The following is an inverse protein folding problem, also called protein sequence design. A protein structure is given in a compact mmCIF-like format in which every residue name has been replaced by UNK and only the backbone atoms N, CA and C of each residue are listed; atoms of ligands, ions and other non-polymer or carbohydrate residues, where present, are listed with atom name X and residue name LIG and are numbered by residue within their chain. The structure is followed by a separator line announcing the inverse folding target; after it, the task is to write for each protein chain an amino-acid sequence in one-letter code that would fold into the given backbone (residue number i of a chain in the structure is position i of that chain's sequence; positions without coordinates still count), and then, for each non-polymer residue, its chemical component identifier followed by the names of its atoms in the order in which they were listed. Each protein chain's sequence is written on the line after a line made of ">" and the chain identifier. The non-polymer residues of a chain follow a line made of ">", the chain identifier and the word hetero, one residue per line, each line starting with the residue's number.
data_IF_636019415422
#
_entry.id   IF_636019415422
#
_cell.length_a   1.000
_cell.length_b   1.000
_cell.length_c   1.000
_cell.angle_alpha   90.00
_cell.angle_beta   90.00
_cell.angle_gamma   90.00
#
_symmetry.space_group_name_H-M   'P 1'
#
loop_
_entity.id
_entity.type
_entity.pdbx_description
1 polymer ?
#
# COMPACT_ATOMS: atom_id res chain seq x y z
N UNK A 1 10.10 58.58 -4.43
CA UNK A 1 9.59 57.40 -3.66
C UNK A 1 8.77 56.25 -4.32
N UNK A 2 9.34 55.37 -5.04
CA UNK A 2 9.15 54.74 -6.02
C UNK A 2 9.50 53.22 -6.19
N UNK A 3 11.24 53.44 -5.19
CA UNK A 3 11.87 52.01 -5.45
C UNK A 3 12.06 51.14 -4.84
N UNK A 4 10.95 51.13 -3.13
CA UNK A 4 10.94 50.30 -2.03
C UNK A 4 9.38 49.47 -2.49
N UNK A 5 8.69 49.26 -3.73
CA UNK A 5 7.56 48.62 -3.74
C UNK A 5 7.59 47.70 -4.78
N UNK A 6 8.86 47.62 -5.55
CA UNK A 6 9.41 46.84 -6.24
C UNK A 6 10.21 45.39 -6.17
N UNK A 7 10.98 45.77 -4.67
CA UNK A 7 11.82 44.93 -3.96
C UNK A 7 10.72 43.24 -3.43
N UNK A 8 9.79 43.95 -2.76
CA UNK A 8 8.52 43.28 -1.84
C UNK A 8 7.83 42.20 -2.92
N UNK A 9 7.67 43.00 -4.13
CA UNK A 9 7.15 41.85 -5.22
C UNK A 9 7.86 40.81 -5.43
N UNK A 10 9.21 40.84 -5.94
CA UNK A 10 10.15 39.90 -6.16
C UNK A 10 10.12 38.54 -5.06
N UNK A 11 10.53 38.85 -3.66
CA UNK A 11 10.52 37.89 -2.90
C UNK A 11 8.92 37.12 -2.93
N UNK A 12 8.01 37.64 -2.67
CA UNK A 12 6.74 36.94 -2.85
C UNK A 12 6.55 36.08 -4.05
N UNK A 13 7.23 36.10 -5.43
CA UNK A 13 6.70 35.24 -6.33
C UNK A 13 8.38 33.88 -6.16
N UNK A 14 9.09 34.44 -5.50
CA UNK A 14 10.20 33.21 -5.65
C UNK A 14 9.59 32.09 -4.45
N UNK A 15 9.25 32.71 -3.06
CA UNK A 15 8.33 31.52 -2.29
C UNK A 15 7.50 30.80 -3.21
N UNK A 16 6.68 31.43 -3.99
CA UNK A 16 5.74 30.67 -4.38
C UNK A 16 6.16 29.51 -5.39
N UNK A 17 6.57 29.45 -6.65
CA UNK A 17 7.75 28.82 -7.15
C UNK A 17 8.73 27.59 -5.94
N UNK A 18 9.34 28.17 -5.44
CA UNK A 18 10.04 26.93 -4.96
C UNK A 18 9.24 25.93 -4.15
N UNK A 19 7.67 26.53 -3.72
CA UNK A 19 6.82 25.21 -2.53
C UNK A 19 6.20 24.82 -4.09
N UNK A 20 5.90 25.10 -4.91
CA UNK A 20 5.37 24.63 -5.60
C UNK A 20 5.99 23.73 -6.24
N UNK A 21 7.67 23.93 -6.76
CA UNK A 21 8.48 22.32 -7.22
C UNK A 21 8.70 21.97 -5.94
N UNK A 22 8.74 21.91 -4.88
CA UNK A 22 8.70 21.03 -3.34
C UNK A 22 7.08 20.07 -3.16
N UNK A 23 6.25 20.68 -4.01
CA UNK A 23 4.88 19.97 -3.74
C UNK A 23 4.69 18.82 -4.89
N UNK A 24 5.33 19.03 -5.70
CA UNK A 24 5.88 18.46 -6.77
C UNK A 24 6.62 17.03 -6.53
N UNK A 25 8.03 16.84 -6.24
CA UNK A 25 8.81 16.61 -5.24
C UNK A 25 8.09 15.14 -4.40
N UNK A 26 7.73 16.04 -3.30
CA UNK A 26 6.81 15.27 -2.58
C UNK A 26 6.61 13.86 -2.38
N UNK A 27 5.48 13.62 -3.52
CA UNK A 27 5.01 12.57 -3.70
C UNK A 27 5.89 11.54 -4.44
N UNK A 28 7.31 12.02 -5.32
CA UNK A 28 8.41 10.88 -5.07
C UNK A 28 9.21 10.29 -3.90
N UNK A 29 9.02 10.91 -3.15
CA UNK A 29 9.54 10.16 -1.93
C UNK A 29 8.48 9.56 -0.97
N UNK A 30 7.75 9.84 -0.78
CA UNK A 30 6.31 10.24 0.49
C UNK A 30 5.91 8.88 0.27
N UNK A 31 5.75 8.20 -1.09
CA UNK A 31 5.10 6.61 -0.60
C UNK A 31 6.32 5.26 -0.78
N UNK A 32 7.50 5.72 -1.29
CA UNK A 32 8.78 4.80 -0.29
C UNK A 32 8.62 5.59 1.37
N UNK A 33 8.83 6.34 1.79
CA UNK A 33 8.63 6.55 3.17
C UNK A 33 7.55 5.84 3.68
N UNK A 34 6.42 6.48 3.55
CA UNK A 34 5.00 5.57 3.57
C UNK A 34 4.98 4.00 4.20
N UNK A 35 5.32 3.39 2.87
CA UNK A 35 5.84 1.90 2.96
C UNK A 35 6.72 1.12 3.51
N UNK A 36 7.63 2.08 3.96
CA UNK A 36 8.65 1.38 4.93
C UNK A 36 8.38 1.95 5.99
N UNK A 37 8.00 2.86 6.64
CA UNK A 37 6.91 2.97 7.95
C UNK A 37 5.99 1.68 7.97
N UNK A 38 6.02 0.86 8.87
CA UNK A 38 4.58 -0.67 8.95
C UNK A 38 3.16 0.51 9.60
N UNK A 39 3.33 1.52 10.26
CA UNK A 39 1.93 1.69 10.52
C UNK A 39 0.89 2.35 9.49
N UNK A 40 2.00 3.44 8.39
CA UNK A 40 1.45 4.04 7.72
C UNK A 40 2.13 3.45 5.79
N UNK A 41 2.08 1.84 6.00
CA UNK A 41 2.38 1.20 4.81
C UNK A 41 0.52 1.25 3.98
N UNK A 42 -0.25 0.92 4.45
CA UNK A 42 -1.45 1.18 4.24
C UNK A 42 -1.78 2.48 2.89
N UNK A 43 -1.21 3.28 3.66
CA UNK A 43 -1.52 4.96 2.51
C UNK A 43 -0.33 5.09 2.16
N UNK A 44 0.68 3.81 1.43
CA UNK A 44 1.61 4.35 0.97
C UNK A 44 1.18 4.43 -0.87
N UNK A 45 0.37 4.26 -1.37
CA UNK A 45 -0.52 4.63 -2.60
C UNK A 45 -0.87 5.70 -2.66
N UNK A 46 -1.16 6.60 -1.65
CA UNK A 46 -1.66 7.64 -1.92
C UNK A 46 -1.13 9.15 -2.51
N UNK A 47 0.35 9.35 -2.33
CA UNK A 47 0.84 10.28 -2.86
C UNK A 47 0.94 9.73 -4.36
N UNK A 48 1.25 8.83 -4.51
CA UNK A 48 1.21 8.45 -6.08
C UNK A 48 -0.48 8.60 -6.83
N UNK A 49 -1.42 8.21 -6.49
CA UNK A 49 -2.62 8.62 -7.27
C UNK A 49 -3.02 10.11 -6.95
N UNK A 50 -1.93 10.78 -5.53
CA UNK A 50 -2.27 12.57 -5.65
C UNK A 50 -1.25 12.92 -6.98
N UNK A 51 -0.39 12.59 -7.40
CA UNK A 51 0.77 12.45 -8.63
C UNK A 51 -0.06 12.31 -9.79
N UNK A 52 -0.70 11.56 -10.00
CA UNK A 52 -1.35 11.11 -10.76
C UNK A 52 -2.72 11.67 -11.42
N UNK A 53 -4.03 11.96 -10.51
CA UNK A 53 -4.68 12.75 -10.50
C UNK A 53 -4.22 14.17 -10.77
N UNK A 54 -3.43 14.79 -10.06
CA UNK A 54 -2.81 16.44 -10.14
C UNK A 54 -2.11 16.49 -11.47
N UNK A 55 -1.40 15.97 -11.27
CA UNK A 55 -0.27 16.33 -12.49
C UNK A 55 -0.48 15.33 -13.41
N UNK A 56 -1.29 14.32 -13.65
CA UNK A 56 -1.37 13.28 -14.98
C UNK A 56 0.04 12.23 -14.84
N UNK A 57 -0.67 11.28 -15.66
CA UNK A 57 0.02 10.16 -15.95
C UNK A 57 1.17 9.69 -15.95
N UNK A 58 1.84 10.75 -16.91
CA UNK A 58 3.49 10.90 -16.64
C UNK A 58 4.18 10.90 -15.45
N UNK A 59 3.80 12.11 -14.66
CA UNK A 59 4.00 11.85 -13.34
C UNK A 59 4.06 11.40 -12.87
N UNK A 60 2.51 10.98 -12.39
CA UNK A 60 2.14 9.09 -11.60
C UNK A 60 3.11 8.31 -12.21
N UNK A 61 3.35 7.96 -13.01
CA UNK A 61 4.37 6.80 -13.30
C UNK A 61 6.06 7.23 -12.94
N UNK A 62 6.00 7.87 -13.32
CA UNK A 62 7.58 8.82 -12.74
C UNK A 62 7.43 8.21 -11.62
N UNK A 63 6.72 8.93 -10.50
CA UNK A 63 6.54 8.91 -9.19
C UNK A 63 6.63 7.48 -8.72
N UNK A 64 5.75 6.71 -9.19
CA UNK A 64 5.63 4.99 -9.02
C UNK A 64 7.65 4.29 -9.05
N UNK A 65 7.71 4.77 -10.34
CA UNK A 65 8.71 4.26 -10.76
C UNK A 65 10.35 4.73 -9.38
N UNK A 66 10.28 5.44 -9.56
CA UNK A 66 11.01 6.31 -8.38
C UNK A 66 10.88 5.66 -7.22
N UNK A 67 9.72 5.68 -6.21
CA UNK A 67 9.52 5.57 -4.81
C UNK A 67 10.03 3.60 -5.55
N UNK A 68 9.58 3.11 -6.13
CA UNK A 68 9.92 1.55 -6.39
C UNK A 68 11.64 1.90 -6.36
N UNK A 69 12.11 2.28 -7.02
CA UNK A 69 13.73 2.19 -6.80
C UNK A 69 14.00 2.15 -5.00
N UNK A 70 13.47 3.00 -5.04
CA UNK A 70 13.59 3.88 -3.37
C UNK A 70 13.30 2.01 -2.56
N UNK A 71 12.63 1.80 -3.44
CA UNK A 71 12.09 0.93 -1.85
C UNK A 71 12.73 -0.60 -2.09
N UNK A 72 13.47 -0.65 -3.34
CA UNK A 72 14.36 -1.82 -3.72
C UNK A 72 15.87 -1.69 -3.54
N UNK A 73 16.50 -0.81 -3.43
CA UNK A 73 17.36 -0.36 -2.70
C UNK A 73 17.11 -0.13 -0.96
N UNK A 74 16.03 0.06 -0.81
CA UNK A 74 16.64 -0.07 1.01
C UNK A 74 16.13 -1.42 1.61
N UNK A 75 15.01 -2.16 0.92
CA UNK A 75 14.87 -3.31 1.33
C UNK A 75 14.43 -4.37 0.70
N UNK A 76 15.12 -4.51 -0.49
CA UNK A 76 15.32 -5.74 -0.98
C UNK A 76 14.08 -5.61 -1.90
N UNK A 77 14.49 -6.89 -3.15
CA UNK A 77 13.46 -7.30 -4.33
C UNK A 77 12.10 -7.69 -3.77
N UNK A 78 12.03 -8.55 -2.66
CA UNK A 78 10.93 -9.38 -1.55
C UNK A 78 9.78 -7.94 -1.61
N UNK A 79 10.10 -6.71 -0.89
CA UNK A 79 9.21 -5.48 -0.08
C UNK A 79 9.40 -4.90 -1.25
N UNK A 80 10.16 -4.52 -2.49
CA UNK A 80 9.51 -3.81 -3.48
C UNK A 80 8.64 -4.54 -4.26
N UNK A 81 8.54 -6.22 -4.58
CA UNK A 81 7.37 -6.49 -5.05
C UNK A 81 6.21 -6.55 -4.37
N UNK A 82 6.03 -6.52 -3.15
CA UNK A 82 4.72 -6.03 -2.47
C UNK A 82 4.64 -4.60 -2.29
N UNK A 83 5.48 -3.48 -2.58
CA UNK A 83 5.44 -1.89 -2.85
C UNK A 83 5.03 -1.94 -4.22
N UNK A 84 5.16 -2.74 -5.27
CA UNK A 84 4.68 -2.46 -6.69
C UNK A 84 3.01 -2.62 -6.73
N UNK A 85 3.09 -4.12 -6.07
CA UNK A 85 1.16 -4.12 -5.84
C UNK A 85 0.26 -3.83 -5.17
N UNK A 86 0.92 -3.23 -4.24
CA UNK A 86 0.10 -2.56 -2.70
C UNK A 86 0.24 -1.05 -3.00
N UNK A 87 0.97 -0.14 -3.74
CA UNK A 87 1.54 1.07 -4.05
C UNK A 87 1.38 1.48 -5.44
N UNK A 88 2.04 0.63 -6.24
CA UNK A 88 1.99 1.02 -7.55
C UNK A 88 0.73 0.67 -8.33
N UNK A 89 0.39 -0.64 -8.06
CA UNK A 89 -0.97 -1.03 -9.07
C UNK A 89 -2.28 -0.73 -8.64
N UNK A 90 -2.08 -0.48 -7.31
CA UNK A 90 -3.50 0.46 -6.33
C UNK A 90 -3.43 2.04 -7.06
N UNK A 91 -2.56 2.17 -6.91
CA UNK A 91 -2.02 4.00 -7.48
C UNK A 91 -3.21 3.98 -8.98
N UNK A 92 -2.10 3.35 -9.58
CA UNK A 92 -2.49 3.32 -11.29
C UNK A 92 -3.96 2.76 -10.91
N UNK A 93 -4.50 1.77 -10.72
CA UNK A 93 -6.25 1.19 -10.80
C UNK A 93 -7.01 2.08 -10.26
N UNK A 94 -6.84 2.68 -8.81
CA UNK A 94 -7.73 3.69 -8.16
C UNK A 94 -7.81 4.49 -8.46
N UNK A 95 -6.75 5.33 -9.64
CA UNK A 95 -6.57 7.16 -9.87
C UNK A 95 -7.23 6.83 -11.82
N UNK A 96 -6.93 5.51 -12.33
CA UNK A 96 -7.63 5.80 -13.57
C UNK A 96 -9.45 5.27 -13.30
N UNK A 97 -9.55 4.42 -12.49
CA UNK A 97 -11.39 4.47 -12.09
C UNK A 97 -11.92 5.81 -11.83
N UNK A 98 -10.88 6.56 -10.72
CA UNK A 98 -11.59 7.48 -10.75
C UNK A 98 -11.88 8.24 -11.65
N UNK A 99 -10.89 8.98 -12.86
CA UNK A 99 -10.65 9.59 -14.24
C UNK A 99 -11.68 9.30 -14.68
N UNK A 100 -11.96 7.90 -15.00
CA UNK A 100 -13.04 7.30 -15.75
C UNK A 100 -14.53 7.40 -14.83
N UNK A 101 -14.87 8.31 -14.64
CA UNK A 101 -15.90 8.11 -13.35
C UNK A 101 -16.73 6.85 -13.08
N UNK A 102 -15.99 6.17 -12.94
CA UNK A 102 -16.75 5.26 -12.46
C UNK A 102 -17.32 4.72 -11.26
N UNK A 103 -18.48 4.38 -11.05
CA UNK A 103 -18.93 4.18 -9.75
C UNK A 103 -18.16 3.51 -8.44
N UNK A 104 -18.40 4.08 -7.39
CA UNK A 104 -17.14 3.61 -6.63
C UNK A 104 -16.61 2.41 -5.81
N UNK A 105 -18.12 1.43 -6.26
CA UNK A 105 -18.10 0.05 -5.89
C UNK A 105 -16.82 -1.39 -7.01
N UNK A 106 -17.13 -0.19 -8.33
CA UNK A 106 -16.41 -0.87 -9.49
C UNK A 106 -14.94 -0.37 -9.54
N UNK A 107 -14.71 0.81 -8.51
CA UNK A 107 -13.49 1.02 -8.95
C UNK A 107 -12.72 0.05 -7.72
N UNK A 108 -13.45 -0.20 -6.85
CA UNK A 108 -12.98 -0.76 -5.83
C UNK A 108 -12.65 -2.44 -6.19
N UNK A 109 -13.60 -2.95 -7.15
CA UNK A 109 -13.50 -4.24 -7.84
C UNK A 109 -12.62 -4.12 -8.81
N UNK A 110 -12.11 -2.93 -9.43
CA UNK A 110 -11.51 -3.47 -10.36
C UNK A 110 -10.26 -3.16 -9.78
N UNK A 111 -9.66 -2.45 -8.54
CA UNK A 111 -8.29 -2.02 -8.26
C UNK A 111 -8.10 -3.51 -7.68
N UNK A 112 -8.60 -4.50 -6.53
CA UNK A 112 -8.76 -5.42 -6.10
C UNK A 112 -7.85 -6.62 -7.01
N UNK A 113 -8.96 -6.41 -8.30
CA UNK A 113 -9.02 -7.69 -9.08
C UNK A 113 -7.29 -7.25 -10.00
N UNK A 114 -7.46 -5.97 -9.75
CA UNK A 114 -5.95 -5.51 -10.68
C UNK A 114 -4.61 -6.15 -9.63
N UNK A 115 -4.65 -5.69 -8.47
CA UNK A 115 -3.68 -6.60 -7.50
C UNK A 115 -3.73 -7.84 -6.99
N UNK A 116 -4.56 -8.56 -7.16
CA UNK A 116 -4.74 -10.57 -7.47
C UNK A 116 -3.63 -10.69 -8.93
N UNK A 117 -4.25 -10.25 -9.77
CA UNK A 117 -4.15 -10.57 -11.34
C UNK A 117 -2.15 -10.06 -10.75
N UNK A 118 -2.00 -8.75 -10.62
CA UNK A 118 -0.78 -8.73 -10.27
C UNK A 118 0.28 -9.45 -9.15
N UNK A 119 -0.19 -9.82 -8.59
CA UNK A 119 0.30 -10.62 -7.34
C UNK A 119 0.73 -12.17 -7.81
N UNK A 120 -0.44 -12.67 -9.12
CA UNK A 120 -0.17 -13.79 -9.56
C UNK A 120 0.32 -13.52 -10.67
N UNK A 121 0.63 -13.07 -11.36
CA UNK A 121 1.65 -12.58 -12.72
C UNK A 121 3.45 -13.09 -11.82
N UNK A 122 3.31 -11.99 -10.84
CA UNK A 122 4.43 -12.07 -9.82
C UNK A 122 4.66 -13.47 -9.23
N UNK A 123 4.23 -14.45 -8.79
CA UNK A 123 3.77 -15.40 -8.01
C UNK A 123 4.34 -16.36 -9.12
N UNK A 124 3.75 -16.39 -10.26
CA UNK A 124 4.31 -17.00 -11.41
C UNK A 124 5.40 -16.96 -12.07
N UNK A 125 5.40 -15.76 -12.01
CA UNK A 125 7.32 -15.73 -12.72
C UNK A 125 8.02 -15.80 -11.68
N UNK A 126 8.46 -15.66 -10.49
CA UNK A 126 8.91 -16.37 -9.24
C UNK A 126 9.08 -17.90 -9.16
N UNK A 127 7.80 -18.50 -9.22
CA UNK A 127 7.99 -20.19 -9.70
C UNK A 127 8.71 -20.62 -10.78
N UNK A 128 8.36 -20.07 -11.97
CA UNK A 128 9.14 -20.36 -13.57
C UNK A 128 10.83 -19.62 -12.95
N UNK A 129 11.06 -18.72 -12.61
CA UNK A 129 12.11 -18.37 -12.32
C UNK A 129 13.38 -19.62 -11.61
N UNK A 130 12.58 -19.81 -10.58
CA UNK A 130 13.37 -20.20 -9.18
C UNK A 130 13.08 -21.71 -9.36
N UNK A 131 11.82 -22.26 -10.76
CA UNK A 131 11.59 -23.79 -10.39
C UNK A 131 11.28 -24.22 -9.14
N UNK A 132 10.28 -23.44 -8.31
CA UNK A 132 9.73 -23.94 -6.51
C UNK A 132 8.40 -24.09 -7.43
N UNK A 133 7.59 -24.77 -6.75
CA UNK A 133 6.48 -24.50 -6.46
C UNK A 133 5.45 -23.75 -5.09
N UNK A 134 5.11 -22.60 -5.58
CA UNK A 134 4.68 -21.51 -4.74
C UNK A 134 3.62 -21.90 -3.16
N UNK A 135 2.99 -22.85 -3.75
CA UNK A 135 2.26 -23.62 -2.53
C UNK A 135 3.05 -24.43 -1.80
N UNK A 136 4.14 -25.22 -2.04
CA UNK A 136 4.43 -26.07 -1.15
C UNK A 136 5.67 -24.88 -0.38
N UNK A 137 6.01 -23.90 -1.13
CA UNK A 137 6.92 -23.01 -0.15
C UNK A 137 5.68 -22.06 1.19
N UNK A 138 4.96 -21.71 0.64
CA UNK A 138 3.65 -21.04 0.98
C UNK A 138 3.63 -22.41 2.45
N UNK A 139 3.22 -23.41 2.44
CA UNK A 139 3.07 -24.30 3.14
C UNK A 139 4.29 -24.81 4.20
N UNK A 140 5.46 -24.53 3.80
CA UNK A 140 6.75 -24.90 4.29
C UNK A 140 6.90 -23.44 5.49
N UNK A 141 6.12 -21.89 4.74
CA UNK A 141 7.01 -21.36 5.09
C UNK A 141 5.70 -20.68 6.48
N UNK A 142 4.76 -21.69 6.17
CA UNK A 142 3.44 -21.17 7.80
C UNK A 142 3.82 -22.26 8.49
N UNK A 143 4.19 -23.34 8.25
CA UNK A 143 4.94 -24.59 9.01
C UNK A 143 6.01 -23.64 9.89
N UNK A 144 7.02 -23.17 9.28
CA UNK A 144 7.88 -23.15 10.15
C UNK A 144 7.76 -21.57 11.07
N UNK A 145 6.86 -20.43 10.67
CA UNK A 145 6.82 -19.41 11.70
C UNK A 145 5.50 -20.30 12.81
N UNK A 146 4.69 -21.00 12.15
CA UNK A 146 4.23 -21.95 13.49
C UNK A 146 4.85 -22.27 14.64
N UNK A 147 5.91 -23.04 14.55
CA UNK A 147 7.18 -23.71 14.77
C UNK A 147 7.99 -23.25 15.68
N UNK A 148 8.26 -21.64 14.88
CA UNK A 148 8.82 -20.53 15.83
C UNK A 148 7.85 -20.36 16.89
N UNK A 149 6.64 -19.90 16.23
CA UNK A 149 5.90 -19.25 17.67
C UNK A 149 5.63 -20.45 18.69
N UNK A 150 5.78 -21.81 18.54
CA UNK A 150 4.94 -22.40 19.45
C UNK A 150 6.50 -22.84 20.52
N UNK A 151 7.90 -22.53 19.76
CA UNK A 151 8.78 -22.99 20.60
C UNK A 151 9.50 -21.48 21.49
N UNK A 152 8.79 -20.08 20.90
CA UNK A 152 8.42 -18.74 21.91
C UNK A 152 7.80 -19.25 23.02
N UNK A 153 6.51 -19.57 22.95
CA UNK A 153 5.19 -20.15 23.61
C UNK A 153 6.24 -21.18 24.75
N UNK A 154 6.73 -22.05 24.87
CA UNK A 154 7.41 -23.17 24.96
C UNK A 154 8.71 -22.43 26.24
N UNK A 155 9.23 -21.44 25.34
CA UNK A 155 10.37 -20.77 26.19
C UNK A 155 9.48 -19.69 27.15
N UNK A 156 8.11 -19.35 26.91
CA UNK A 156 7.77 -18.21 27.50
C UNK A 156 6.97 -18.67 29.18
N UNK A 157 6.61 -20.41 28.48
CA UNK A 157 5.87 -20.79 30.11
C UNK A 157 7.17 -21.20 31.09
N UNK A 158 7.93 -21.43 30.25
CA UNK A 158 9.25 -21.57 31.40
C UNK A 158 9.83 -20.60 32.19
N UNK A 159 9.42 -19.49 32.02
CA UNK A 159 10.12 -18.25 32.03
C UNK A 159 8.78 -18.11 33.49
N UNK A 160 7.75 -17.68 32.77
CA UNK A 160 6.70 -17.30 33.17
C UNK A 160 5.50 -18.18 34.02
N UNK A 161 5.03 -17.76 35.40
CA UNK A 161 3.99 -19.04 35.93
C UNK A 161 2.68 -18.23 35.64
N UNK A 162 2.06 -17.75 34.83
CA UNK A 162 0.95 -17.23 33.76
C UNK A 162 0.97 -18.42 33.21
N UNK A 163 -0.34 -18.79 33.08
CA UNK A 163 -1.02 -19.73 32.03
C UNK A 163 -2.07 -19.03 31.27
N UNK A 164 -2.17 -19.16 30.23
CA UNK A 164 -2.69 -18.28 29.25
C UNK A 164 -3.31 -19.59 28.29
N UNK A 165 -4.79 -19.66 28.59
CA UNK A 165 -5.28 -21.04 28.10
C UNK A 165 -5.53 -21.36 26.38
N UNK A 166 -5.38 -19.53 25.99
CA UNK A 166 -5.35 -19.64 24.27
C UNK A 166 -3.92 -19.79 23.79
N UNK A 167 -2.92 -19.86 24.43
CA UNK A 167 -2.13 -19.87 23.79
C UNK A 167 -1.31 -21.34 24.19
N UNK A 168 -2.06 -22.21 25.04
CA UNK A 168 -1.61 -23.51 25.72
C UNK A 168 -2.84 -24.27 24.11
N UNK A 169 -3.34 -23.58 23.77
CA UNK A 169 -4.31 -24.78 22.44
C UNK A 169 -3.52 -24.88 21.46
N UNK A 170 -2.31 -23.45 21.25
CA UNK A 170 -1.39 -23.08 20.11
C UNK A 170 -0.47 -24.33 19.84
N UNK A 171 -0.28 -24.81 21.09
CA UNK A 171 0.67 -25.75 21.73
C UNK A 171 0.26 -27.30 21.16
N UNK A 172 -1.26 -27.34 21.55
CA UNK A 172 -1.84 -28.77 21.37
C UNK A 172 -1.50 -29.61 19.77
N UNK A 173 -1.34 -28.71 19.19
CA UNK A 173 -1.72 -28.98 17.99
C UNK A 173 -1.34 -28.19 16.62
N UNK A 174 0.32 -27.78 16.66
CA UNK A 174 0.99 -26.99 15.34
C UNK A 174 0.31 -27.53 13.89
N UNK A 175 0.04 -28.62 13.74
CA UNK A 175 -0.66 -29.10 12.67
C UNK A 175 -2.10 -28.79 12.08
N UNK A 176 -2.66 -28.68 13.25
CA UNK A 176 -4.02 -28.40 13.00
C UNK A 176 -3.93 -26.66 12.92
N UNK A 177 -3.53 -26.08 13.67
CA UNK A 177 -2.96 -24.53 13.61
C UNK A 177 -2.30 -24.16 12.08
N UNK A 178 -1.51 -24.81 11.86
CA UNK A 178 -1.16 -24.54 10.56
C UNK A 178 -2.43 -24.96 9.30
N UNK A 179 -3.33 -25.95 9.52
CA UNK A 179 -4.03 -26.10 8.29
C UNK A 179 -5.20 -24.96 8.90
N UNK A 180 -5.43 -24.14 9.87
CA UNK A 180 -6.49 -23.36 9.44
C UNK A 180 -5.75 -22.18 9.44
N UNK A 181 -4.55 -21.88 9.50
CA UNK A 181 -4.27 -20.43 8.98
C UNK A 181 -4.00 -20.54 7.28
N UNK A 182 -3.55 -21.79 6.93
CA UNK A 182 -3.82 -21.81 5.28
C UNK A 182 -5.37 -21.67 5.07
N UNK A 183 -6.09 -22.38 5.43
CA UNK A 183 -7.50 -22.53 5.37
C UNK A 183 -8.21 -21.15 5.36
N UNK A 184 -7.49 -20.06 6.53
CA UNK A 184 -8.77 -18.65 6.37
C UNK A 184 -7.30 -17.84 5.52
N UNK A 185 -6.65 -18.04 5.53
CA UNK A 185 -5.55 -17.37 4.51
C UNK A 185 -5.96 -16.05 3.68
N UNK A 186 -6.82 -16.92 2.38
CA UNK A 186 -7.45 -16.67 1.04
C UNK A 186 -8.83 -15.19 1.93
N UNK A 187 -9.52 -15.76 2.88
CA UNK A 187 -10.14 -14.80 4.05
C UNK A 187 -9.31 -13.74 4.09
N UNK A 188 -8.13 -14.04 4.97
CA UNK A 188 -7.69 -12.71 5.62
C UNK A 188 -7.00 -11.65 4.62
N UNK A 189 -6.06 -12.28 3.38
CA UNK A 189 -6.05 -11.49 2.23
C UNK A 189 -6.92 -10.51 1.48
N UNK A 190 -7.86 -11.27 1.16
CA UNK A 190 -9.47 -10.51 0.67
C UNK A 190 -9.71 -9.62 1.34
N UNK A 191 -9.92 -9.40 2.88
CA UNK A 191 -10.42 -8.20 3.97
C UNK A 191 -9.77 -7.56 3.76
N UNK A 192 -8.08 -7.33 4.00
CA UNK A 192 -6.77 -7.03 3.66
C UNK A 192 -6.47 -5.91 2.82
N UNK A 193 -6.49 -7.05 1.32
CA UNK A 193 -7.28 -5.47 0.35
C UNK A 193 -7.94 -5.01 0.23
N UNK A 194 -9.53 -5.30 0.49
CA UNK A 194 -10.57 -4.10 1.31
C UNK A 194 -10.29 -2.99 1.61
N UNK A 195 -10.05 -3.05 2.76
CA UNK A 195 -9.30 -2.46 3.47
C UNK A 195 -8.50 -1.62 3.32
N UNK A 196 -7.17 -2.09 2.77
CA UNK A 196 -6.67 -1.04 2.04
C UNK A 196 -7.06 -0.29 1.08
N UNK A 197 -8.17 -0.89 -0.30
CA UNK A 197 -8.57 0.03 -0.92
C UNK A 197 -9.51 1.21 -0.69
N UNK A 198 -10.26 0.80 0.29
CA UNK A 198 -11.15 1.46 0.97
C UNK A 198 -10.43 2.78 1.53
N UNK A 199 -9.34 2.71 2.20
CA UNK A 199 -8.62 3.56 3.28
C UNK A 199 -8.08 4.29 2.23
N UNK A 200 -7.48 3.75 1.09
CA UNK A 200 -7.02 4.55 -0.08
C UNK A 200 -7.88 5.48 -0.91
N UNK A 201 -9.01 4.91 -0.94
CA UNK A 201 -10.11 5.97 -1.62
C UNK A 201 -10.44 7.11 -0.94
N UNK A 202 -11.11 6.31 0.46
CA UNK A 202 -11.49 7.19 1.39
C UNK A 202 -10.57 8.68 1.61
N UNK A 203 -9.58 8.03 1.58
CA UNK A 203 -8.72 9.22 1.56
C UNK A 203 -8.05 10.26 0.50
N UNK A 204 -8.27 9.61 -0.19
CA UNK A 204 -8.08 9.91 -1.52
C UNK A 204 -9.30 11.37 -2.21
N UNK A 205 -10.44 10.77 -1.92
CA UNK A 205 -11.57 11.69 -1.48
C UNK A 205 -11.75 12.98 -0.45
N UNK A 206 -10.79 12.64 0.93
CA UNK A 206 -10.70 13.60 1.27
C UNK A 206 -10.19 14.99 1.38
N UNK A 207 -8.84 14.22 0.92
CA UNK A 207 -7.86 14.93 0.80
C UNK A 207 -7.98 15.93 -0.50
N UNK A 208 -8.93 15.23 -1.78
CA UNK A 208 -8.80 15.58 -3.33
C UNK A 208 -10.31 16.47 -3.02
N UNK A 209 -11.33 16.86 -2.07
CA UNK A 209 -12.36 16.99 -1.72
C UNK A 209 -12.70 17.95 -3.10
N UNK A 210 -12.34 19.52 -2.92
CA UNK A 210 -12.75 20.44 -3.87
C UNK A 210 -12.74 20.74 -5.01
N UNK A 211 -11.61 20.16 -5.52
CA UNK A 211 -11.03 19.60 -7.12
C UNK A 211 -11.90 18.55 -8.00
N UNK A 212 -11.69 17.10 -7.01
CA UNK A 212 -12.68 16.19 -7.62
C UNK A 212 -13.90 16.12 -7.15
N UNK A 213 -14.62 16.70 -6.64
CA UNK A 213 -15.93 16.88 -6.40
C UNK A 213 -16.87 17.90 -7.64
N UNK A 214 -15.94 18.16 -7.79
CA UNK A 214 -16.32 19.18 -9.00
C UNK A 214 -16.36 18.85 -10.49
N UNK A 215 -15.23 17.92 -10.51
CA UNK A 215 -15.15 17.28 -11.96
C UNK A 215 -15.75 15.57 -11.70
N UNK A 216 -15.77 15.34 -10.54
CA UNK A 216 -16.91 14.09 -10.43
C UNK A 216 -18.55 13.97 -10.55
N UNK A 217 -18.84 15.22 -10.43
CA UNK A 217 -20.13 15.51 -10.26
C UNK A 217 -20.90 15.07 -9.09
N UNK A 218 -19.92 14.65 -7.93
CA UNK A 218 -20.47 13.84 -6.53
C UNK A 218 -21.24 15.32 -6.05
N UNK A 219 -22.46 15.20 -5.88
CA UNK A 219 -23.15 16.43 -4.79
C UNK A 219 -22.91 16.35 -3.86
N UNK A 220 -23.27 17.28 -3.10
CA UNK A 220 -23.03 17.85 -1.31
C UNK A 220 -23.53 15.99 -0.58
N UNK A 221 -24.51 15.10 -1.08
CA UNK A 221 -25.28 14.46 -0.69
C UNK A 221 -24.55 12.93 -0.15
N UNK A 222 -23.36 12.76 -0.46
CA UNK A 222 -22.67 11.89 -0.30
C UNK A 222 -22.08 11.59 1.22
N UNK A 223 -22.01 12.06 2.17
CA UNK A 223 -22.10 12.36 3.26
C UNK A 223 -22.61 12.63 3.86
#
# INVERSE_FOLDING_TARGET
>A
MGEATSLNQNHAHGHHRAFFRLAVLAPFLLGAALHLSVLFLPLSALPMIFARLRYGRVIGILCGISNLAIVWSLSGRLNAALFFVVGVVLAITLAESLKLKLKLEWAVVASIGAMFLASSLLLLSYSHRNKVNPIKKFDSFVGSMVNQVAKSVEKYKATSSVSNPDLEKFLVDPEMTKKNIIHEFPGAVTITLLMLVLGNLLATLKFNFAEIRQELGLGEDFF
#
